data_IF_465777543080
#
_entry.id   IF_465777543080
#
_cell.length_a   1.000
_cell.length_b   1.000
_cell.length_c   1.000
_cell.angle_alpha   90.00
_cell.angle_beta   90.00
_cell.angle_gamma   90.00
#
_symmetry.space_group_name_H-M   'P 1'
#
loop_
_entity.id
_entity.type
_entity.pdbx_description
1 polymer ?
#
# COMPACT_ATOMS: atom_id res chain seq x y z
N UNK A 1 7.90 -1.85 44.42
CA UNK A 1 7.90 -1.35 43.20
C UNK A 1 7.87 -2.38 41.86
N UNK A 2 6.79 -2.77 41.15
CA UNK A 2 7.28 -3.51 39.94
C UNK A 2 7.75 -2.58 39.14
N UNK A 3 8.35 -2.79 38.34
CA UNK A 3 9.38 -1.90 37.04
C UNK A 3 7.44 -2.32 36.26
N UNK A 4 7.56 -0.53 35.64
CA UNK A 4 6.32 -0.43 34.90
C UNK A 4 6.68 -0.79 33.24
N UNK A 5 6.15 -1.90 32.85
CA UNK A 5 6.46 -2.11 31.68
C UNK A 5 6.05 -0.91 30.60
N UNK A 6 7.06 -0.80 29.93
CA UNK A 6 7.08 0.06 28.60
C UNK A 6 6.27 0.13 27.81
N UNK A 7 5.61 0.80 26.84
CA UNK A 7 4.79 0.67 25.73
C UNK A 7 5.64 0.20 24.45
N UNK A 8 6.58 -0.50 24.64
CA UNK A 8 7.37 -0.89 23.51
C UNK A 8 6.87 -2.39 23.40
N UNK A 9 6.25 -2.66 22.42
CA UNK A 9 6.04 -3.36 21.49
C UNK A 9 7.36 -4.09 20.49
N UNK A 10 8.06 -3.29 20.22
CA UNK A 10 9.24 -3.33 19.52
C UNK A 10 8.84 -2.67 17.96
N UNK A 11 7.80 -2.67 17.87
CA UNK A 11 7.01 -1.76 16.70
C UNK A 11 6.66 -0.74 16.67
N UNK A 12 7.47 0.02 15.74
CA UNK A 12 7.57 1.72 15.90
C UNK A 12 5.96 2.16 15.75
N UNK A 13 5.21 1.66 14.46
CA UNK A 13 4.09 1.97 14.23
C UNK A 13 2.81 1.87 15.37
N UNK A 14 2.91 0.61 15.51
CA UNK A 14 2.09 0.70 16.52
C UNK A 14 2.48 1.40 17.97
N UNK A 15 3.40 1.45 18.91
CA UNK A 15 3.56 2.22 19.61
C UNK A 15 3.56 3.37 19.24
N UNK A 16 3.69 3.94 18.55
CA UNK A 16 3.25 5.71 17.65
C UNK A 16 1.82 5.80 18.04
N UNK A 17 0.79 4.95 17.14
CA UNK A 17 -0.22 4.68 17.38
C UNK A 17 -0.95 4.56 18.69
N UNK A 18 -0.57 3.90 20.02
CA UNK A 18 -0.59 3.67 21.32
C UNK A 18 -0.80 5.42 22.02
N UNK A 19 0.51 5.55 21.47
CA UNK A 19 0.77 6.65 22.08
C UNK A 19 1.23 8.37 21.53
N UNK A 20 0.60 8.23 20.75
CA UNK A 20 -0.19 9.54 19.99
C UNK A 20 -1.52 10.05 21.52
N UNK A 21 -2.34 9.02 21.56
CA UNK A 21 -3.16 9.64 22.71
C UNK A 21 -2.95 10.24 23.94
N UNK A 22 -1.88 9.92 24.43
CA UNK A 22 -1.47 10.37 25.66
C UNK A 22 -0.87 11.96 25.30
N UNK A 23 -0.47 12.03 23.46
CA UNK A 23 -0.32 13.27 23.47
C UNK A 23 -0.91 14.45 23.66
N UNK A 24 -2.41 13.97 22.63
CA UNK A 24 -3.93 14.79 23.30
C UNK A 24 -4.53 14.70 24.09
N UNK A 25 -4.26 13.40 25.14
CA UNK A 25 -4.67 14.02 26.86
C UNK A 25 -4.08 14.87 26.81
N UNK A 26 -2.67 15.41 27.16
CA UNK A 26 -1.74 15.97 27.28
C UNK A 26 -2.00 17.48 26.92
N UNK A 27 -2.40 17.24 25.33
CA UNK A 27 -3.07 18.97 25.11
C UNK A 27 -4.53 19.53 25.54
N UNK A 28 -5.01 18.46 25.75
CA UNK A 28 -6.33 19.03 25.86
C UNK A 28 -6.24 19.08 27.74
N UNK A 29 -5.45 18.67 28.51
CA UNK A 29 -4.92 19.21 29.89
C UNK A 29 -4.39 21.06 30.38
N UNK A 30 -4.15 21.06 28.79
CA UNK A 30 -3.27 22.41 28.49
C UNK A 30 -1.78 22.12 28.74
N UNK A 31 -1.19 21.06 28.21
CA UNK A 31 0.39 20.95 27.85
C UNK A 31 1.19 21.74 27.30
N UNK A 32 2.36 22.61 27.41
CA UNK A 32 2.54 23.30 26.15
C UNK A 32 3.68 22.70 25.97
N UNK A 33 4.75 23.43 24.55
CA UNK A 33 5.84 22.45 23.96
C UNK A 33 6.41 22.10 24.74
N UNK A 34 7.34 22.85 25.66
CA UNK A 34 8.23 23.02 26.69
C UNK A 34 7.79 21.52 27.51
N UNK A 35 6.47 21.37 27.93
CA UNK A 35 6.13 20.72 29.10
C UNK A 35 5.83 19.29 28.24
N UNK A 36 5.81 19.09 27.18
CA UNK A 36 6.27 17.38 26.19
C UNK A 36 7.10 17.49 25.83
N UNK A 37 8.31 18.76 25.56
CA UNK A 37 9.65 18.09 25.19
C UNK A 37 10.66 17.82 26.40
N UNK A 38 10.37 18.30 27.99
CA UNK A 38 10.77 17.87 28.94
C UNK A 38 10.47 16.67 29.26
N UNK A 39 9.87 15.96 28.81
CA UNK A 39 9.54 14.41 29.39
C UNK A 39 8.79 14.10 29.74
N UNK A 40 7.53 14.91 30.00
CA UNK A 40 6.59 14.68 31.13
C UNK A 40 5.03 14.41 30.36
N UNK A 41 4.65 13.83 29.64
CA UNK A 41 3.52 13.49 28.55
C UNK A 41 2.76 12.80 29.97
N UNK A 42 1.14 13.89 30.20
CA UNK A 42 0.46 13.54 31.54
C UNK A 42 -0.80 13.27 31.50
N UNK A 43 -1.00 12.46 32.76
CA UNK A 43 -2.04 12.02 33.21
C UNK A 43 -3.14 10.55 32.80
N UNK A 44 -2.70 9.62 32.30
CA UNK A 44 -2.12 8.53 33.35
C UNK A 44 -0.62 7.97 33.62
N UNK A 45 -1.03 6.99 34.63
CA UNK A 45 0.75 7.14 34.94
C UNK A 45 1.60 6.66 34.50
N UNK A 46 1.97 5.70 33.19
CA UNK A 46 2.37 4.35 32.72
C UNK A 46 2.37 4.06 31.57
N UNK A 47 2.57 5.20 30.46
CA UNK A 47 3.34 4.99 29.71
C UNK A 47 4.62 5.84 28.99
N UNK A 48 5.75 5.47 29.15
CA UNK A 48 6.94 6.16 28.53
C UNK A 48 7.36 5.88 26.97
N UNK A 49 7.68 6.98 26.24
CA UNK A 49 8.24 7.01 24.74
C UNK A 49 9.47 6.09 24.90
N UNK A 50 9.19 4.95 23.86
CA UNK A 50 10.29 4.02 24.01
C UNK A 50 11.51 4.87 23.59
N UNK A 51 12.68 4.32 23.89
CA UNK A 51 13.90 4.06 23.66
C UNK A 51 14.20 4.42 21.45
N UNK A 52 13.81 4.08 21.27
CA UNK A 52 13.88 3.97 19.59
C UNK A 52 12.81 5.05 18.81
N UNK A 53 11.88 5.53 19.36
CA UNK A 53 11.38 6.87 19.28
C UNK A 53 11.90 7.99 19.61
N UNK A 54 11.64 9.10 19.07
CA UNK A 54 12.02 10.53 19.70
C UNK A 54 10.40 11.22 18.90
N UNK A 55 10.30 12.05 19.88
CA UNK A 55 8.77 12.79 19.61
C UNK A 55 9.23 13.91 18.48
N UNK A 56 9.02 15.10 17.61
CA UNK A 56 9.02 15.31 16.87
C UNK A 56 8.31 17.18 16.74
N UNK A 57 7.19 16.79 16.62
CA UNK A 57 5.85 17.84 16.75
C UNK A 57 4.76 17.31 17.27
N UNK A 58 3.59 18.19 17.37
CA UNK A 58 1.91 17.29 17.53
C UNK A 58 1.50 18.61 17.02
N UNK A 59 -0.22 18.38 16.87
CA UNK A 59 -0.76 19.13 16.94
C UNK A 59 -2.04 18.50 17.38
N UNK A 60 -3.14 19.28 17.80
CA UNK A 60 -4.36 19.37 18.56
C UNK A 60 -5.43 20.11 18.04
N UNK A 61 -6.58 19.95 17.28
CA UNK A 61 -7.78 20.67 16.95
C UNK A 61 -9.06 20.55 17.46
N UNK A 62 -9.48 20.90 18.70
CA UNK A 62 -10.57 20.97 19.47
C UNK A 62 -12.07 21.36 18.67
N UNK A 63 -11.80 22.13 17.27
CA UNK A 63 -12.97 22.28 16.72
C UNK A 63 -13.20 20.98 15.64
N UNK A 64 -12.20 20.35 14.87
CA UNK A 64 -12.27 19.36 14.43
C UNK A 64 -12.39 17.85 15.10
N UNK A 65 -11.99 17.61 16.17
CA UNK A 65 -11.61 16.34 17.17
C UNK A 65 -10.81 15.59 16.84
N UNK A 66 -9.52 16.61 15.90
CA UNK A 66 -8.92 15.48 15.26
C UNK A 66 -6.94 15.95 16.08
N UNK A 67 -5.93 15.09 16.17
CA UNK A 67 -5.05 15.08 16.62
C UNK A 67 -4.02 13.96 16.37
N UNK A 68 -3.00 14.63 16.02
CA UNK A 68 -1.40 13.72 16.00
C UNK A 68 -0.17 14.48 16.28
N UNK A 69 0.97 13.07 15.96
CA UNK A 69 2.00 13.61 16.78
C UNK A 69 3.04 12.91 15.61
N UNK A 70 4.38 13.32 15.87
CA UNK A 70 5.07 12.95 14.51
C UNK A 70 6.28 12.58 15.64
N UNK A 71 7.24 11.52 15.36
CA UNK A 71 8.12 10.68 16.08
C UNK A 71 9.28 10.07 14.82
N UNK A 72 10.27 10.58 15.13
CA UNK A 72 11.67 9.85 14.52
C UNK A 72 11.76 8.69 15.01
N UNK A 73 11.89 7.57 14.47
CA UNK A 73 12.43 6.33 14.76
C UNK A 73 13.78 5.97 14.63
N UNK A 74 14.71 6.49 15.54
CA UNK A 74 15.71 6.26 15.58
C UNK A 74 16.76 4.62 14.99
N UNK A 75 16.19 3.64 15.15
CA UNK A 75 16.48 2.28 14.41
C UNK A 75 16.88 2.71 12.95
N UNK A 76 15.51 2.95 12.25
CA UNK A 76 15.11 3.50 10.45
C UNK A 76 15.50 4.24 10.11
N UNK A 77 15.52 5.39 11.13
CA UNK A 77 15.70 6.90 10.73
C UNK A 77 14.34 7.18 9.74
N UNK A 78 13.27 6.59 10.18
CA UNK A 78 12.23 6.61 9.53
C UNK A 78 11.43 8.02 10.11
N UNK A 79 10.32 9.05 9.82
CA UNK A 79 9.66 9.59 10.61
C UNK A 79 8.80 8.78 10.84
N UNK A 80 7.41 8.48 11.68
CA UNK A 80 6.16 8.09 12.15
C UNK A 80 5.25 9.54 12.45
N UNK A 81 4.27 9.58 11.64
CA UNK A 81 2.81 10.27 11.92
C UNK A 81 2.17 9.37 12.22
N UNK A 82 1.55 9.95 13.49
CA UNK A 82 0.09 8.75 13.95
C UNK A 82 -0.80 9.85 14.44
N UNK A 83 -1.95 9.62 13.70
CA UNK A 83 -3.20 9.98 14.02
C UNK A 83 -4.27 9.55 15.35
N UNK A 84 -4.92 10.20 16.16
CA UNK A 84 -5.49 9.47 17.13
C UNK A 84 -6.97 9.50 16.47
N UNK A 85 -7.76 8.17 16.77
CA UNK A 85 -9.25 8.28 16.74
C UNK A 85 -9.66 8.74 18.32
N UNK A 86 -11.26 8.93 17.84
CA UNK A 86 -12.24 9.53 19.01
C UNK A 86 -11.58 9.04 20.90
N UNK A 87 -11.07 9.67 21.58
CA UNK A 87 -10.91 9.55 22.42
C UNK A 87 -11.72 9.21 24.06
N UNK A 88 -11.70 7.47 24.57
CA UNK A 88 -12.27 7.13 25.24
C UNK A 88 -12.71 7.77 26.43
N UNK A 89 -13.39 8.56 26.90
CA UNK A 89 -13.70 8.76 28.57
C UNK A 89 -15.35 8.28 29.33
N UNK A 90 -15.88 7.66 28.29
CA UNK A 90 -16.81 6.79 28.82
C UNK A 90 -17.45 6.36 27.38
N UNK A 91 -17.76 4.69 27.59
CA UNK A 91 -18.29 3.95 25.89
C UNK A 91 -17.82 4.26 25.12
N UNK A 92 -16.62 3.75 24.69
CA UNK A 92 -16.04 3.12 23.21
C UNK A 92 -16.66 2.88 22.18
N UNK A 93 -17.44 1.70 22.38
CA UNK A 93 -18.45 1.35 21.12
C UNK A 93 -19.80 2.39 20.79
N UNK A 94 -20.18 3.18 21.99
CA UNK A 94 -21.12 4.11 21.65
C UNK A 94 -20.94 5.25 21.45
N UNK A 95 -19.65 5.67 21.47
CA UNK A 95 -18.50 6.94 20.78
C UNK A 95 -18.33 6.72 19.48
N UNK A 96 -17.84 5.64 19.29
CA UNK A 96 -17.07 5.39 18.24
C UNK A 96 -18.67 5.26 17.05
N UNK A 97 -19.53 4.29 16.99
CA UNK A 97 -20.42 4.23 16.59
C UNK A 97 -21.41 5.25 16.03
N UNK A 98 -21.60 6.23 17.26
CA UNK A 98 -21.95 7.51 16.79
C UNK A 98 -20.99 8.47 15.88
N UNK A 99 -20.21 8.52 16.48
CA UNK A 99 -18.68 9.68 15.70
C UNK A 99 -18.75 8.94 14.20
N UNK A 100 -18.65 7.86 14.30
CA UNK A 100 -18.15 6.96 12.79
C UNK A 100 -19.90 7.56 11.79
N UNK A 101 -21.25 7.51 12.14
CA UNK A 101 -21.72 7.84 11.87
C UNK A 101 -22.36 9.27 11.28
N UNK A 102 -21.28 10.41 12.21
CA UNK A 102 -21.30 11.69 11.35
C UNK A 102 -20.07 11.78 10.79
N UNK A 103 -18.66 11.32 10.88
CA UNK A 103 -17.55 11.46 9.74
C UNK A 103 -17.75 10.81 8.86
N UNK A 104 -18.36 9.38 8.69
CA UNK A 104 -18.11 8.63 7.85
C UNK A 104 -19.05 9.11 6.78
N UNK A 105 -19.99 10.03 6.69
CA UNK A 105 -21.79 11.00 6.31
C UNK A 105 -20.76 11.59 4.99
N UNK A 106 -19.43 12.02 4.81
CA UNK A 106 -18.67 12.50 3.75
C UNK A 106 -19.04 14.60 3.67
N UNK A 107 -19.35 14.87 5.05
CA UNK A 107 -19.33 16.08 5.47
C UNK A 107 -17.95 16.83 5.51
N UNK A 108 -16.81 16.87 4.41
CA UNK A 108 -15.59 17.38 4.34
C UNK A 108 -14.83 18.29 5.64
N UNK A 109 -15.39 18.33 6.90
CA UNK A 109 -14.48 19.25 7.38
C UNK A 109 -13.22 18.85 8.89
N UNK A 110 -12.82 17.50 8.78
CA UNK A 110 -11.84 16.68 9.20
C UNK A 110 -10.27 16.22 8.95
N UNK A 111 -9.85 16.85 7.95
CA UNK A 111 -8.87 16.51 7.68
C UNK A 111 -7.51 17.33 7.29
N UNK A 112 -8.08 18.93 7.14
CA UNK A 112 -7.22 19.96 7.06
C UNK A 112 -6.02 19.79 7.56
N UNK A 113 -6.38 19.67 8.98
CA UNK A 113 -5.37 20.04 9.88
C UNK A 113 -4.55 18.78 9.74
N UNK A 114 -4.83 17.36 9.36
CA UNK A 114 -3.82 16.22 9.40
C UNK A 114 -3.11 16.55 8.27
N UNK A 115 -3.57 17.14 6.74
CA UNK A 115 -2.86 17.80 5.61
C UNK A 115 -1.88 18.40 6.09
N UNK A 116 -2.11 19.46 6.54
CA UNK A 116 -1.34 20.72 6.78
C UNK A 116 0.03 20.21 8.44
N UNK A 117 -0.31 18.91 8.81
CA UNK A 117 0.66 18.41 9.83
C UNK A 117 1.34 18.06 8.66
N UNK A 118 1.01 16.80 8.33
CA UNK A 118 1.75 16.19 6.97
C UNK A 118 2.82 16.70 6.22
N UNK A 119 2.09 17.98 5.78
CA UNK A 119 3.21 18.96 5.49
C UNK A 119 4.40 19.73 5.63
N UNK A 120 3.90 19.71 7.05
CA UNK A 120 4.48 20.51 7.95
C UNK A 120 6.12 19.78 8.11
N UNK A 121 5.51 18.08 8.51
CA UNK A 121 6.36 17.25 9.30
C UNK A 121 7.46 16.89 7.35
N UNK A 122 7.11 16.90 6.49
CA UNK A 122 7.51 16.55 5.45
C UNK A 122 8.21 17.56 4.93
N UNK A 123 8.17 18.54 5.02
CA UNK A 123 8.83 20.19 4.80
C UNK A 123 10.21 20.01 5.88
N UNK A 124 10.06 19.64 7.50
CA UNK A 124 10.78 19.98 8.22
C UNK A 124 11.85 18.29 8.04
N UNK A 125 11.98 17.25 7.54
CA UNK A 125 12.12 15.99 8.10
C UNK A 125 12.21 15.31 6.57
N UNK A 126 11.65 15.58 5.59
CA UNK A 126 12.24 14.85 4.15
C UNK A 126 10.46 13.67 3.91
N UNK A 127 10.42 12.77 2.95
CA UNK A 127 10.04 12.33 2.28
C UNK A 127 9.49 10.41 2.97
N UNK A 128 10.62 10.43 3.54
CA UNK A 128 10.83 9.29 4.42
C UNK A 128 10.14 9.18 5.66
N UNK A 129 8.18 8.77 5.04
CA UNK A 129 7.42 9.65 6.14
C UNK A 129 6.63 7.52 6.40
N UNK A 130 6.33 7.24 7.30
CA UNK A 130 5.87 6.62 7.34
C UNK A 130 4.48 7.21 8.09
N UNK A 131 3.45 6.84 7.73
CA UNK A 131 1.95 6.79 8.46
C UNK A 131 1.22 5.67 9.08
N UNK A 132 1.05 6.04 10.28
CA UNK A 132 0.16 5.43 11.20
C UNK A 132 -0.89 5.45 12.17
N UNK A 133 -2.21 4.96 12.78
CA UNK A 133 -3.39 5.69 13.50
C UNK A 133 -4.54 4.27 13.39
N UNK A 134 -5.26 4.37 14.46
CA UNK A 134 -6.30 3.06 14.84
C UNK A 134 -7.63 4.02 14.83
N UNK A 135 -8.38 3.39 14.64
CA UNK A 135 -9.86 3.81 14.68
C UNK A 135 -9.79 4.76 13.45
N UNK A 136 -10.64 5.46 13.97
CA UNK A 136 -11.02 6.94 13.19
C UNK A 136 -9.16 7.71 12.72
N UNK A 137 -8.61 7.21 13.62
CA UNK A 137 -6.88 7.84 13.11
C UNK A 137 -6.66 6.91 12.16
N UNK A 138 -6.97 5.37 12.11
CA UNK A 138 -6.52 5.03 10.55
C UNK A 138 -7.07 5.68 9.80
N UNK A 139 -8.27 5.92 9.68
CA UNK A 139 -8.99 6.98 8.21
C UNK A 139 -8.60 8.26 7.77
N UNK A 140 -7.97 8.73 8.50
CA UNK A 140 -7.10 9.82 8.69
C UNK A 140 -5.88 9.39 7.96
N UNK A 141 -5.28 8.26 8.85
CA UNK A 141 -4.53 8.05 8.15
C UNK A 141 -3.96 7.59 6.50
N UNK A 142 -5.35 7.11 5.52
CA UNK A 142 -4.99 6.46 4.58
C UNK A 142 -5.76 7.50 3.72
N UNK A 143 -6.15 8.43 4.91
CA UNK A 143 -6.77 9.74 3.67
C UNK A 143 -5.79 10.33 3.36
N UNK A 144 -5.04 10.52 4.01
CA UNK A 144 -3.41 11.42 4.11
C UNK A 144 -2.55 10.99 3.41
N UNK A 145 -2.49 9.41 3.07
CA UNK A 145 -1.93 8.45 2.08
C UNK A 145 -2.26 8.18 0.83
N UNK A 146 -3.57 8.77 0.81
CA UNK A 146 -3.93 8.89 -0.57
C UNK A 146 -3.93 10.51 -1.29
N UNK A 147 -4.03 11.55 -0.04
CA UNK A 147 -3.85 12.85 -0.24
C UNK A 147 -2.83 13.00 -1.20
N UNK A 148 -1.49 12.89 -0.58
CA UNK A 148 -0.09 12.77 -0.64
C UNK A 148 0.81 11.49 -1.24
N UNK A 149 0.22 10.28 -1.49
CA UNK A 149 0.88 9.60 -1.74
C UNK A 149 2.13 8.91 -1.13
N UNK A 150 1.73 8.86 -0.12
CA UNK A 150 2.63 8.73 1.32
C UNK A 150 3.27 7.34 1.15
N UNK A 151 4.31 7.12 1.10
CA UNK A 151 5.08 5.94 0.76
C UNK A 151 4.76 4.43 1.86
N UNK A 152 4.54 4.74 2.79
CA UNK A 152 4.33 3.55 3.96
C UNK A 152 3.00 3.97 4.85
N UNK A 153 2.50 3.30 4.58
CA UNK A 153 1.01 3.53 5.77
C UNK A 153 0.75 1.98 6.62
N UNK A 154 0.63 2.12 8.08
CA UNK A 154 0.39 1.03 9.00
C UNK A 154 -0.63 1.46 9.56
N UNK A 155 -1.98 0.70 9.89
CA UNK A 155 -3.38 1.27 10.77
C UNK A 155 -3.62 -0.04 11.42
N UNK A 156 -4.32 0.24 11.99
CA UNK A 156 -4.70 -0.93 13.32
C UNK A 156 -6.25 -0.83 13.66
N UNK A 157 -7.27 -2.01 13.23
CA UNK A 157 -8.24 -1.51 13.48
C UNK A 157 -8.97 -0.14 12.82
N UNK A 158 -8.81 -0.34 11.90
CA UNK A 158 -9.13 1.37 10.95
C UNK A 158 -10.37 1.18 10.66
N UNK A 159 -11.04 2.51 11.08
CA UNK A 159 -12.31 2.92 10.30
C UNK A 159 -12.39 2.96 8.65
N UNK A 160 -13.32 2.78 7.90
CA UNK A 160 -12.87 2.42 6.15
C UNK A 160 -12.79 3.85 5.93
N UNK A 161 -12.79 4.39 4.65
CA UNK A 161 -12.71 5.33 3.93
C UNK A 161 -14.02 6.21 4.26
N UNK A 162 -14.86 4.94 3.99
CA UNK A 162 -16.07 5.64 3.88
C UNK A 162 -17.53 4.33 3.45
N UNK A 163 -18.73 3.87 4.00
CA UNK A 163 -19.20 2.92 4.01
C UNK A 163 -20.00 2.97 2.26
N UNK A 164 -20.20 2.20 1.44
CA UNK A 164 -21.02 2.41 0.26
C UNK A 164 -22.36 2.50 0.37
N UNK A 165 -22.42 1.28 0.97
CA UNK A 165 -23.94 0.71 1.45
C UNK A 165 -25.14 1.71 2.19
N UNK A 166 -24.35 2.92 2.78
CA UNK A 166 -24.89 4.22 3.79
C UNK A 166 -25.05 5.32 2.70
N UNK A 167 -24.87 4.86 1.28
CA UNK A 167 -25.24 7.14 0.39
C UNK A 167 -26.27 6.57 -0.09
N UNK A 168 -27.16 7.50 0.39
CA UNK A 168 -28.80 7.81 0.21
C UNK A 168 -28.63 8.44 -1.73
N UNK A 169 -29.98 7.74 -2.26
CA UNK A 169 -30.23 7.82 -4.13
C UNK A 169 -29.85 9.02 -4.39
N UNK A 170 -29.91 10.77 -3.21
CA UNK A 170 -29.39 11.75 -3.46
C UNK A 170 -28.66 12.07 -3.93
N UNK A 171 -26.98 11.79 -3.21
CA UNK A 171 -25.82 12.15 -3.18
C UNK A 171 -25.24 11.62 -4.14
N UNK A 172 -26.13 10.16 -4.50
CA UNK A 172 -25.72 9.79 -5.75
C UNK A 172 -25.85 10.55 -7.00
N UNK A 173 -26.93 11.33 -7.15
CA UNK A 173 -26.81 12.44 -7.84
C UNK A 173 -26.17 13.62 -7.91
N UNK A 174 -25.57 14.04 -7.04
CA UNK A 174 -24.85 15.04 -6.22
C UNK A 174 -23.36 14.76 -7.05
N UNK A 175 -22.79 13.57 -7.01
CA UNK A 175 -21.82 12.62 -7.62
C UNK A 175 -21.98 12.82 -9.37
N UNK A 176 -23.04 12.38 -9.97
CA UNK A 176 -23.29 12.73 -11.23
C UNK A 176 -23.55 14.02 -11.54
N UNK A 177 -24.15 15.27 -11.04
CA UNK A 177 -24.36 16.46 -11.34
C UNK A 177 -22.90 17.58 -11.33
N UNK A 178 -21.85 16.98 -10.31
CA UNK A 178 -20.89 17.64 -9.92
C UNK A 178 -19.94 16.88 -9.76
N UNK A 179 -19.35 16.31 -10.42
CA UNK A 179 -18.10 15.06 -10.25
C UNK A 179 -16.84 15.31 -9.88
N UNK A 180 -16.58 16.92 -9.80
CA UNK A 180 -14.94 17.44 -9.06
C UNK A 180 -15.16 17.92 -7.62
N UNK A 181 -15.92 17.98 -6.93
CA UNK A 181 -16.04 17.99 -5.72
C UNK A 181 -16.68 17.56 -4.46
N UNK A 182 -17.29 16.10 -4.70
CA UNK A 182 -17.44 14.78 -4.16
C UNK A 182 -16.18 14.51 -3.30
N UNK A 183 -15.90 14.53 -1.92
CA UNK A 183 -14.51 13.65 -1.28
C UNK A 183 -14.93 12.23 -1.54
N UNK A 184 -15.69 11.71 -2.02
CA UNK A 184 -15.92 10.02 -2.98
C UNK A 184 -15.20 9.88 -4.08
N UNK A 185 -15.16 11.32 -4.90
CA UNK A 185 -14.20 10.79 -6.02
C UNK A 185 -13.01 11.81 -6.26
N UNK A 186 -12.55 12.70 -4.83
CA UNK A 186 -11.37 12.47 -4.62
C UNK A 186 -10.51 11.72 -4.28
N UNK A 187 -11.35 10.69 -3.46
CA UNK A 187 -10.66 9.32 -3.24
C UNK A 187 -10.40 8.59 -4.07
N UNK A 188 -11.70 8.13 -5.09
CA UNK A 188 -11.13 7.20 -6.15
C UNK A 188 -10.27 7.68 -7.18
N UNK A 189 -10.33 9.15 -7.58
CA UNK A 189 -9.15 9.55 -8.60
C UNK A 189 -8.17 9.50 -7.72
N UNK A 190 -7.55 9.72 -6.65
CA UNK A 190 -6.23 9.29 -5.89
C UNK A 190 -6.01 8.13 -5.91
N UNK A 191 -6.62 7.21 -5.27
CA UNK A 191 -6.41 5.53 -5.38
C UNK A 191 -5.96 5.16 -7.04
N UNK A 192 -6.60 5.66 -8.04
CA UNK A 192 -5.90 5.23 -9.43
C UNK A 192 -4.66 5.65 -9.77
N UNK A 193 -3.83 6.44 -8.69
CA UNK A 193 -2.37 7.09 -9.09
C UNK A 193 -2.12 6.75 -7.87
N UNK A 194 -2.38 6.10 -6.41
CA UNK A 194 -1.57 6.04 -5.30
C UNK A 194 -1.11 4.40 -5.79
N UNK A 195 0.41 4.71 -5.35
CA UNK A 195 1.61 3.53 -5.16
C UNK A 195 1.84 3.13 -3.67
N UNK A 196 1.67 4.36 -2.89
CA UNK A 196 2.13 3.73 -1.85
C UNK A 196 1.33 2.54 -0.39
N UNK A 197 2.18 1.85 0.11
CA UNK A 197 1.97 0.44 0.79
C UNK A 197 1.21 0.77 1.87
N UNK A 198 0.04 0.54 2.09
CA UNK A 198 -0.74 0.72 3.21
C UNK A 198 -1.37 -1.40 3.45
N UNK A 199 -1.03 -0.70 4.72
CA UNK A 199 -1.27 -2.50 5.69
C UNK A 199 -2.18 -1.96 6.73
N UNK A 200 -3.52 -3.13 6.86
CA UNK A 200 -4.41 -2.91 7.05
C UNK A 200 -4.32 -3.95 8.60
N UNK A 201 -4.01 -3.80 9.76
CA UNK A 201 -4.13 -4.84 10.82
C UNK A 201 -5.51 -4.90 11.30
N UNK A 202 -5.80 -5.39 11.36
CA UNK A 202 -7.57 -5.77 12.33
C UNK A 202 -7.63 -6.72 12.97
N UNK A 203 -8.11 -7.16 14.53
CA UNK A 203 -8.50 -7.79 15.56
C UNK A 203 -9.63 -8.46 15.04
N UNK A 204 -9.81 -9.78 15.69
CA UNK A 204 -10.75 -10.56 14.49
C UNK A 204 -12.49 -10.36 15.53
N UNK A 205 -12.16 -10.07 16.85
CA UNK A 205 -13.53 -9.55 17.35
C UNK A 205 -14.20 -7.76 17.26
N UNK A 206 -13.25 -7.25 16.36
CA UNK A 206 -13.27 -5.82 15.83
C UNK A 206 -14.72 -5.62 15.68
N UNK A 207 -15.31 -4.66 16.32
CA UNK A 207 -16.69 -4.20 16.06
C UNK A 207 -16.93 -3.56 14.67
N UNK A 208 -15.88 -2.32 14.83
CA UNK A 208 -16.14 -1.21 14.09
C UNK A 208 -15.88 -1.90 12.32
N UNK A 209 -14.74 -2.90 12.51
CA UNK A 209 -15.06 -3.38 10.75
C UNK A 209 -15.67 -4.62 10.71
N UNK A 210 -16.63 -5.28 11.94
CA UNK A 210 -17.21 -6.41 11.51
C UNK A 210 -18.89 -5.38 11.51
N UNK A 211 -18.87 -4.14 11.69
CA UNK A 211 -20.05 -3.38 11.19
C UNK A 211 -20.39 -2.67 10.19
N UNK A 212 -19.00 -2.61 9.73
CA UNK A 212 -18.31 -2.02 8.10
C UNK A 212 -18.74 -3.00 6.85
N UNK A 213 -18.58 -3.88 7.41
CA UNK A 213 -19.01 -6.01 6.13
C UNK A 213 -20.30 -5.49 5.52
N UNK A 214 -21.33 -5.78 6.69
CA UNK A 214 -22.72 -5.26 5.76
C UNK A 214 -23.25 -3.84 5.28
N UNK A 215 -21.99 -3.03 5.14
CA UNK A 215 -22.48 -1.31 4.68
C UNK A 215 -21.46 -1.21 3.32
N UNK A 216 -21.03 -2.25 3.13
CA UNK A 216 -19.51 -2.19 2.45
C UNK A 216 -18.63 -1.25 2.53
N UNK A 217 -18.13 -1.29 3.77
CA UNK A 217 -16.84 -0.18 4.04
C UNK A 217 -15.68 -0.13 2.69
N UNK A 218 -15.45 1.14 2.47
CA UNK A 218 -14.13 1.01 1.02
C UNK A 218 -13.06 1.34 2.23
N UNK A 219 -11.48 0.93 1.74
CA UNK A 219 -10.75 0.25 2.41
C UNK A 219 -9.56 0.72 1.70
N UNK A 220 -8.28 1.48 1.77
CA UNK A 220 -7.01 1.37 1.17
C UNK A 220 -6.32 0.25 1.34
N UNK A 221 -6.00 -0.44 0.98
CA UNK A 221 -5.20 -1.35 0.25
C UNK A 221 -5.23 -2.83 1.43
N UNK A 222 -4.13 -3.63 1.60
CA UNK A 222 -4.31 -4.89 2.06
C UNK A 222 -4.98 -5.29 3.34
N UNK A 223 -5.84 -5.86 3.64
CA UNK A 223 -6.26 -6.20 5.27
C UNK A 223 -5.42 -7.82 5.71
N UNK A 224 -5.19 -7.66 7.06
CA UNK A 224 -4.41 -8.67 7.60
C UNK A 224 -5.15 -8.87 9.04
N UNK A 225 -5.76 -9.80 9.15
CA UNK A 225 -6.43 -10.46 10.59
C UNK A 225 -5.17 -11.06 10.95
N UNK A 226 -5.52 -10.07 12.61
CA UNK A 226 -4.81 -11.13 13.43
C UNK A 226 -5.71 -12.27 14.48
N UNK A 227 -5.26 -13.34 14.06
CA UNK A 227 -6.04 -14.58 14.30
C UNK A 227 -6.24 -14.39 15.91
N UNK A 228 -7.38 -15.15 16.43
CA UNK A 228 -7.68 -15.25 18.05
C UNK A 228 -7.35 -14.36 18.87
N UNK A 229 -7.78 -12.94 18.24
CA UNK A 229 -7.55 -11.65 18.82
C UNK A 229 -8.71 -10.96 19.35
N UNK A 230 -8.85 -10.46 20.55
CA UNK A 230 -9.90 -9.31 20.71
C UNK A 230 -10.45 -8.15 20.22
N UNK A 231 -11.23 -7.53 20.80
CA UNK A 231 -11.74 -6.09 20.56
C UNK A 231 -10.90 -4.84 19.80
N UNK A 232 -11.56 -4.30 20.19
CA UNK A 232 -11.27 -3.03 19.23
C UNK A 232 -9.84 -1.77 19.61
N UNK A 233 -9.57 -2.28 20.79
CA UNK A 233 -8.71 -1.23 21.74
C UNK A 233 -7.22 -1.78 21.23
N UNK A 234 -6.67 -0.37 20.95
CA UNK A 234 -4.68 -0.80 20.65
C UNK A 234 -4.74 -1.11 21.99
N UNK A 235 -4.94 -1.05 23.09
CA UNK A 235 -4.72 -1.45 24.84
C UNK A 235 -5.79 -1.92 25.49
N UNK A 236 -6.16 -2.81 25.77
CA UNK A 236 -4.82 -4.00 25.89
C UNK A 236 -5.00 -4.94 24.84
N UNK A 237 -6.24 -4.74 23.81
CA UNK A 237 -6.20 -6.23 22.89
C UNK A 237 -5.54 -6.48 22.03
N UNK A 238 -4.10 -5.22 21.37
CA UNK A 238 -3.54 -5.58 20.89
C UNK A 238 -1.72 -5.82 21.31
N UNK A 239 -1.47 -4.39 22.02
CA UNK A 239 -1.01 -4.41 22.88
C UNK A 239 -0.02 -5.10 23.96
N UNK A 240 -1.59 -5.83 24.97
CA UNK A 240 -1.39 -6.33 26.07
C UNK A 240 -1.06 -8.30 25.35
N UNK A 241 -0.89 -8.32 24.09
CA UNK A 241 -0.81 -9.70 24.11
C UNK A 241 0.68 -9.82 22.87
N UNK A 242 1.20 -10.50 23.11
CA UNK A 242 2.24 -10.93 22.86
C UNK A 242 1.93 -11.97 21.72
N UNK A 243 1.45 -12.83 21.18
CA UNK A 243 0.91 -13.38 20.31
C UNK A 243 0.05 -12.16 19.47
N UNK A 244 -0.38 -11.27 19.67
CA UNK A 244 -0.88 -10.28 18.77
C UNK A 244 0.17 -9.81 18.06
N UNK A 245 1.19 -9.17 18.62
CA UNK A 245 3.04 -8.99 18.92
C UNK A 245 3.50 -9.32 17.88
N UNK A 246 3.45 -10.78 18.10
CA UNK A 246 4.12 -11.64 17.20
C UNK A 246 3.79 -11.58 15.88
N UNK A 247 2.51 -11.60 15.97
CA UNK A 247 1.39 -11.90 14.35
C UNK A 247 1.90 -10.60 13.54
N UNK A 248 2.00 -9.83 14.22
CA UNK A 248 1.98 -8.23 13.83
C UNK A 248 3.60 -7.76 12.73
N UNK A 249 4.46 -8.23 13.63
CA UNK A 249 5.93 -8.58 13.19
C UNK A 249 6.25 -9.38 12.13
N UNK A 250 5.47 -10.44 12.06
CA UNK A 250 5.46 -11.45 10.66
C UNK A 250 4.37 -11.17 10.05
N UNK A 251 3.60 -10.07 10.28
CA UNK A 251 2.83 -9.57 8.78
C UNK A 251 4.13 -8.17 8.61
N UNK A 252 4.45 -7.80 9.02
CA UNK A 252 5.45 -6.42 8.49
C UNK A 252 6.62 -6.82 8.02
N UNK A 253 7.25 -7.91 8.54
CA UNK A 253 8.33 -8.83 8.22
C UNK A 253 8.15 -9.21 6.42
N UNK A 254 6.93 -9.38 6.12
CA UNK A 254 6.49 -10.03 5.02
C UNK A 254 6.56 -8.59 4.01
N UNK A 255 6.04 -7.63 4.82
CA UNK A 255 5.55 -6.36 3.79
C UNK A 255 6.99 -4.96 3.68
N UNK A 256 8.02 -5.62 4.29
CA UNK A 256 9.24 -4.62 4.38
C UNK A 256 9.72 -4.76 2.82
N UNK A 257 10.21 -3.73 2.50
CA UNK A 257 10.55 -3.53 1.50
C UNK A 257 12.02 -4.36 0.79
N UNK A 258 12.36 -4.72 1.90
CA UNK A 258 13.89 -5.27 1.23
C UNK A 258 13.60 -6.66 1.36
N UNK A 259 12.87 -7.25 1.75
CA UNK A 259 12.28 -8.88 1.37
C UNK A 259 11.27 -8.56 0.36
N UNK A 260 10.93 -7.89 -0.10
CA UNK A 260 10.15 -7.56 -1.69
C UNK A 260 10.53 -8.82 -2.11
N UNK A 261 10.11 -10.18 -2.72
CA UNK A 261 10.81 -10.90 -3.55
C UNK A 261 11.25 -9.77 -4.99
N UNK A 262 11.86 -11.10 -5.64
CA UNK A 262 12.71 -10.32 -7.27
C UNK A 262 11.64 -9.50 -8.16
N UNK A 263 10.80 -10.21 -8.28
CA UNK A 263 9.51 -9.69 -8.97
C UNK A 263 8.55 -8.60 -8.17
N UNK A 264 8.19 -8.32 -7.20
CA UNK A 264 8.17 -7.39 -6.25
C UNK A 264 8.89 -6.06 -6.47
N UNK A 265 10.27 -6.57 -6.42
CA UNK A 265 11.06 -5.26 -6.53
C UNK A 265 11.08 -5.01 -8.45
N UNK A 266 11.11 -5.51 -8.90
CA UNK A 266 10.65 -5.25 -10.56
C UNK A 266 9.85 -4.08 -10.72
N UNK A 267 8.53 -4.75 -10.24
CA UNK A 267 7.43 -4.52 -10.61
C UNK A 267 7.46 -2.73 -9.71
N UNK A 268 7.53 -2.80 -8.76
CA UNK A 268 7.77 -1.27 -7.81
C UNK A 268 8.60 -0.33 -8.64
N UNK A 269 10.17 -0.41 -9.26
CA UNK A 269 10.49 0.68 -10.30
C UNK A 269 9.85 0.77 -11.58
N UNK A 270 9.35 -0.43 -12.47
CA UNK A 270 7.96 -0.06 -12.89
C UNK A 270 7.32 1.08 -12.54
N UNK A 271 6.39 0.83 -11.70
CA UNK A 271 5.15 1.55 -11.11
C UNK A 271 6.27 3.57 -10.32
N UNK A 272 7.08 3.70 -10.17
CA UNK A 272 8.36 4.44 -9.85
C UNK A 272 8.55 5.57 -11.09
N UNK A 273 8.65 4.74 -12.04
CA UNK A 273 8.74 5.10 -13.79
C UNK A 273 7.78 5.78 -14.23
N UNK A 274 6.58 5.22 -14.02
CA UNK A 274 4.96 5.44 -14.66
C UNK A 274 4.54 6.80 -14.05
N UNK A 275 5.10 7.15 -13.08
CA UNK A 275 5.03 8.11 -11.65
C UNK A 275 5.90 9.43 -12.15
N UNK A 276 7.08 8.70 -12.61
CA UNK A 276 8.15 10.01 -13.17
C UNK A 276 7.31 10.63 -14.37
N UNK A 277 6.40 9.99 -15.72
CA UNK A 277 5.70 10.38 -16.58
C UNK A 277 5.00 10.94 -16.20
N UNK A 278 3.76 11.03 -14.75
CA UNK A 278 3.04 11.52 -14.29
C UNK A 278 3.20 13.21 -13.81
N UNK A 279 4.25 12.94 -13.20
CA UNK A 279 5.13 13.75 -12.44
C UNK A 279 5.34 15.17 -13.50
N UNK A 280 5.79 14.36 -15.09
CA UNK A 280 6.43 15.32 -16.21
C UNK A 280 4.94 16.10 -17.08
N UNK A 281 3.88 14.85 -16.96
CA UNK A 281 2.67 15.22 -17.28
C UNK A 281 2.54 16.95 -16.99
N UNK A 282 2.06 16.24 -15.24
CA UNK A 282 1.52 17.45 -14.50
C UNK A 282 2.32 19.09 -14.96
N UNK A 283 3.87 18.98 -14.78
CA UNK A 283 4.68 20.04 -15.09
C UNK A 283 4.81 20.41 -16.30
N UNK A 284 3.76 19.78 -17.72
CA UNK A 284 3.81 20.37 -18.98
C UNK A 284 2.66 21.29 -18.54
N UNK A 285 1.38 20.69 -18.19
CA UNK A 285 0.51 21.37 -17.73
C UNK A 285 0.17 22.43 -17.30
N UNK A 286 1.09 22.43 -16.04
CA UNK A 286 1.16 23.71 -15.28
C UNK A 286 2.04 25.21 -16.12
N UNK A 287 2.81 24.73 -16.98
CA UNK A 287 3.93 25.40 -17.44
C UNK A 287 3.86 25.97 -19.01
N UNK A 288 3.03 25.15 -19.69
CA UNK A 288 3.05 25.37 -21.55
C UNK A 288 1.39 25.42 -21.76
N UNK A 289 0.06 24.82 -20.93
CA UNK A 289 -1.39 24.33 -21.79
C UNK A 289 -2.22 25.25 -20.57
N UNK A 290 -1.81 26.29 -20.18
CA UNK A 290 -2.78 27.54 -19.20
C UNK A 290 -2.44 28.58 -19.66
N UNK A 291 -2.70 29.30 -20.34
CA UNK A 291 -2.15 30.68 -21.22
C UNK A 291 -3.55 31.24 -20.87
N UNK A 292 -4.69 30.96 -21.03
CA UNK A 292 -5.96 31.40 -21.07
C UNK A 292 -6.60 30.99 -19.69
N UNK A 293 -6.45 29.83 -19.16
CA UNK A 293 -6.94 29.46 -18.24
C UNK A 293 -7.72 28.11 -18.90
N UNK A 294 -7.57 27.68 -19.65
CA UNK A 294 -8.35 26.25 -20.24
C UNK A 294 -7.66 25.33 -21.51
N UNK A 295 -7.78 24.26 -21.04
CA UNK A 295 -7.00 23.29 -22.12
C UNK A 295 -8.20 23.01 -23.06
N UNK A 296 -7.66 23.12 -24.63
CA UNK A 296 -8.21 22.75 -25.61
C UNK A 296 -8.21 21.02 -25.54
N UNK A 297 -9.22 20.77 -26.59
CA UNK A 297 -9.14 19.20 -27.17
C UNK A 297 -8.14 18.84 -27.23
N UNK A 298 -7.26 19.12 -28.05
CA UNK A 298 -5.57 18.80 -29.06
C UNK A 298 -4.66 19.03 -27.69
N UNK A 299 -4.74 19.32 -26.53
CA UNK A 299 -3.42 19.25 -25.70
C UNK A 299 -4.12 18.38 -24.41
N UNK A 300 -5.68 18.42 -24.61
CA UNK A 300 -6.10 17.10 -23.82
C UNK A 300 -5.67 15.83 -24.40
N UNK A 301 -5.96 15.80 -25.57
CA UNK A 301 -5.77 14.75 -26.55
C UNK A 301 -4.24 14.24 -26.60
N UNK A 302 -3.41 15.19 -26.69
CA UNK A 302 -1.94 14.98 -26.07
C UNK A 302 -1.59 14.64 -24.61
N UNK A 303 -2.19 15.04 -23.39
CA UNK A 303 -1.81 14.52 -22.24
C UNK A 303 -2.35 12.92 -22.34
N UNK A 304 -3.60 12.50 -23.14
CA UNK A 304 -3.95 11.74 -22.84
C UNK A 304 -3.30 10.54 -23.58
N UNK A 305 -2.70 10.77 -24.83
CA UNK A 305 -1.89 10.14 -25.60
C UNK A 305 -0.55 9.64 -24.94
N UNK A 306 -0.03 10.59 -24.01
CA UNK A 306 0.91 10.19 -23.19
C UNK A 306 0.84 9.88 -21.81
N UNK A 307 -0.30 9.59 -21.31
CA UNK A 307 -0.52 9.02 -20.39
C UNK A 307 -0.88 7.54 -21.19
N UNK A 308 -1.48 7.03 -21.70
CA UNK A 308 -1.79 5.77 -22.71
C UNK A 308 -1.00 5.29 -22.67
N UNK A 309 0.31 5.53 -23.21
CA UNK A 309 0.95 5.50 -23.56
C UNK A 309 2.38 4.83 -23.03
N UNK A 310 2.05 5.64 -21.90
CA UNK A 310 3.10 5.60 -20.43
C UNK A 310 2.42 3.90 -19.59
N UNK A 311 0.96 4.20 -19.45
CA UNK A 311 0.44 3.35 -18.95
C UNK A 311 0.52 1.64 -19.39
N UNK A 312 0.55 1.50 -21.08
CA UNK A 312 1.07 0.79 -21.85
C UNK A 312 2.32 0.01 -21.49
N UNK A 313 3.31 0.98 -21.95
CA UNK A 313 4.75 0.55 -21.40
C UNK A 313 4.81 -0.16 -19.81
N UNK A 314 3.79 0.40 -19.14
CA UNK A 314 4.30 -0.09 -18.03
C UNK A 314 3.64 -1.71 -17.77
N UNK A 315 2.40 -1.78 -17.98
CA UNK A 315 1.54 -3.16 -18.30
C UNK A 315 2.56 -4.17 -18.88
N UNK A 316 3.16 -3.64 -19.94
CA UNK A 316 4.46 -4.51 -21.00
C UNK A 316 5.19 -5.03 -20.11
N UNK A 317 6.20 -4.13 -19.29
CA UNK A 317 7.12 -4.11 -18.12
C UNK A 317 6.77 -5.27 -17.21
N UNK A 318 5.92 -4.94 -16.34
CA UNK A 318 5.09 -5.70 -15.45
C UNK A 318 4.53 -7.20 -15.68
N UNK A 319 3.86 -7.65 -17.20
CA UNK A 319 4.46 -8.95 -17.52
C UNK A 319 5.40 -9.25 -18.27
N UNK A 320 6.48 -8.72 -18.49
CA UNK A 320 7.84 -8.91 -19.02
C UNK A 320 8.54 -9.45 -17.66
N UNK A 321 8.29 -8.83 -16.72
CA UNK A 321 9.06 -9.12 -14.84
C UNK A 321 8.63 -10.29 -14.75
N UNK A 322 6.97 -10.70 -14.66
CA UNK A 322 6.40 -11.69 -14.45
C UNK A 322 6.83 -13.30 -15.07
N UNK A 323 7.11 -13.06 -16.38
CA UNK A 323 7.77 -13.79 -17.57
C UNK A 323 8.99 -14.34 -16.88
N UNK A 324 10.02 -13.23 -16.65
CA UNK A 324 11.16 -13.66 -16.74
C UNK A 324 11.07 -14.24 -15.32
N UNK A 325 10.64 -14.41 -14.41
CA UNK A 325 11.03 -14.74 -13.08
C UNK A 325 10.17 -16.33 -13.34
N UNK A 326 8.98 -16.46 -14.03
CA UNK A 326 8.68 -18.11 -14.03
C UNK A 326 9.67 -18.65 -14.96
N UNK A 327 10.81 -17.87 -16.22
CA UNK A 327 11.66 -18.73 -16.88
C UNK A 327 12.92 -19.07 -15.50
N UNK A 328 13.55 -17.52 -14.65
CA UNK A 328 13.94 -18.67 -13.82
C UNK A 328 13.82 -19.88 -12.87
N UNK A 329 12.42 -20.19 -12.24
CA UNK A 329 11.68 -20.94 -12.05
C UNK A 329 11.81 -21.95 -12.58
N UNK A 330 11.51 -22.17 -13.79
CA UNK A 330 11.37 -23.18 -14.86
C UNK A 330 13.06 -23.58 -14.98
N UNK A 331 13.98 -22.90 -15.32
CA UNK A 331 15.22 -23.00 -15.12
C UNK A 331 16.05 -24.01 -13.60
N UNK A 332 15.17 -23.21 -12.62
CA UNK A 332 15.76 -23.82 -10.94
C UNK A 332 15.22 -25.11 -11.40
N UNK A 333 13.57 -25.49 -11.51
CA UNK A 333 13.17 -26.48 -11.38
C UNK A 333 14.06 -27.57 -12.36
N UNK A 334 14.57 -27.65 -13.36
CA UNK A 334 14.72 -28.52 -14.39
C UNK A 334 16.87 -28.83 -13.97
N UNK A 335 16.95 -27.89 -13.20
CA UNK A 335 18.46 -27.88 -12.61
C UNK A 335 18.52 -29.04 -11.24
N UNK A 336 17.29 -28.07 -10.28
CA UNK A 336 16.75 -29.08 -9.36
C UNK A 336 17.03 -30.83 -9.80
N UNK A 337 16.09 -30.94 -11.01
CA UNK A 337 15.55 -32.38 -11.74
C UNK A 337 16.98 -32.71 -12.43
N UNK A 338 17.99 -32.55 -12.77
CA UNK A 338 19.18 -32.87 -13.10
C UNK A 338 19.85 -33.13 -11.98
N UNK A 339 20.31 -32.69 -10.84
CA UNK A 339 21.28 -32.80 -9.61
C UNK A 339 20.55 -33.75 -9.01
N UNK A 340 18.64 -34.24 -8.94
CA UNK A 340 18.02 -35.57 -8.29
C UNK A 340 18.53 -36.74 -9.47
N UNK A 341 18.70 -36.82 -10.32
CA UNK A 341 18.89 -37.65 -11.12
C UNK A 341 20.15 -37.72 -11.02
N UNK A 342 20.94 -37.39 -10.77
CA UNK A 342 22.46 -37.45 -10.49
C UNK A 342 22.63 -37.98 -9.61
N UNK A 343 22.03 -37.83 -8.13
CA UNK A 343 21.77 -38.58 -6.86
C UNK A 343 21.78 -40.22 -7.26
N UNK A 344 20.78 -40.30 -8.24
CA UNK A 344 20.84 -41.98 -8.71
C UNK A 344 21.72 -42.65 -8.80
N UNK A 345 22.89 -41.83 -9.68
CA UNK A 345 23.96 -42.63 -9.49
C UNK A 345 24.80 -42.76 -9.01
N UNK A 346 24.48 -42.22 -7.37
CA UNK A 346 25.46 -42.60 -6.64
C UNK A 346 24.87 -43.61 -5.57
N UNK A 347 25.80 -44.56 -5.88
CA UNK A 347 25.36 -46.27 -5.31
C UNK A 347 26.06 -46.06 -3.77
N UNK A 348 25.34 -46.94 -2.69
CA UNK A 348 25.41 -46.54 -1.32
C UNK A 348 26.67 -47.50 -1.17
N UNK A 349 27.72 -46.90 0.03
CA UNK A 349 28.51 -47.91 0.22
C UNK A 349 28.44 -49.49 0.76
N UNK A 350 27.18 -49.62 1.31
CA UNK A 350 27.13 -51.02 1.59
C UNK A 350 26.55 -51.85 0.80
N UNK A 351 26.04 -51.27 -0.51
CA UNK A 351 25.61 -52.15 -1.65
C UNK A 351 27.04 -52.87 -2.42
N UNK A 352 27.31 -54.08 -2.42
CA UNK A 352 28.64 -54.96 -2.45
C UNK A 352 28.35 -55.70 -3.93
N UNK A 353 26.55 -56.27 -3.66
CA UNK A 353 26.48 -57.49 -4.38
C UNK A 353 26.03 -57.00 -5.79
N UNK A 354 25.94 -55.80 -5.89
CA UNK A 354 25.50 -55.20 -7.27
C UNK A 354 26.60 -54.98 -8.30
N UNK A 355 27.00 -54.64 -9.43
CA UNK A 355 27.68 -53.94 -10.39
C UNK A 355 27.00 -52.05 -10.67
N UNK A 356 27.64 -51.36 -10.99
CA UNK A 356 26.91 -50.67 -11.19
C UNK A 356 25.93 -50.35 -12.33
N UNK A 357 26.37 -50.93 -13.33
CA UNK A 357 25.59 -51.39 -14.61
C UNK A 357 23.88 -51.82 -14.13
N UNK A 358 24.38 -52.87 -12.94
CA UNK A 358 23.12 -53.75 -12.47
C UNK A 358 22.12 -52.65 -11.99
N UNK A 359 22.56 -51.63 -10.70
CA UNK A 359 22.05 -50.97 -10.07
C UNK A 359 21.62 -49.88 -11.04
N UNK A 360 21.92 -49.36 -12.18
CA UNK A 360 21.33 -48.09 -13.37
C UNK A 360 20.05 -49.41 -13.87
N UNK A 361 20.77 -50.06 -14.08
CA UNK A 361 19.34 -51.20 -15.00
C UNK A 361 18.51 -51.73 -14.09
N UNK A 362 18.17 -51.68 -13.22
CA UNK A 362 17.26 -51.71 -11.87
C UNK A 362 16.51 -50.24 -11.85
N UNK A 363 17.25 -49.41 -11.65
CA UNK A 363 16.29 -47.64 -11.58
C UNK A 363 15.69 -47.58 -13.18
N UNK A 364 16.37 -47.68 -14.05
CA UNK A 364 15.78 -47.73 -15.20
C UNK A 364 14.67 -48.14 -15.50
N UNK A 365 14.41 -49.74 -15.02
CA UNK A 365 13.42 -50.61 -14.79
C UNK A 365 12.26 -50.10 -14.32
N UNK A 366 12.52 -49.35 -12.91
CA UNK A 366 11.69 -48.56 -11.72
C UNK A 366 11.01 -47.58 -12.39
N UNK A 367 11.84 -46.84 -13.17
CA UNK A 367 11.07 -45.95 -14.34
C UNK A 367 11.97 -44.60 -13.75
N UNK A 368 13.05 -44.77 -13.25
CA UNK A 368 14.62 -43.49 -12.66
C UNK A 368 15.14 -43.33 -14.06
N UNK A 369 14.40 -42.64 -15.29
CA UNK A 369 15.08 -42.29 -16.26
C UNK A 369 15.02 -40.74 -16.29
N UNK A 370 16.31 -40.42 -16.79
CA UNK A 370 16.49 -38.67 -17.16
C UNK A 370 15.77 -38.24 -17.84
N UNK A 371 14.76 -38.85 -19.04
CA UNK A 371 13.38 -38.19 -19.44
C UNK A 371 12.35 -38.06 -18.49
N UNK A 372 11.86 -39.38 -17.72
CA UNK A 372 10.80 -39.36 -16.55
C UNK A 372 11.10 -38.35 -15.45
N UNK A 373 12.38 -37.95 -15.28
CA UNK A 373 13.04 -36.98 -14.28
C UNK A 373 12.73 -35.23 -14.96
N UNK A 374 13.69 -35.61 -15.53
CA UNK A 374 14.42 -34.25 -16.39
C UNK A 374 13.36 -33.86 -17.09
N UNK A 375 13.07 -34.81 -18.32
CA UNK A 375 12.54 -34.52 -19.70
C UNK A 375 11.00 -34.16 -19.23
N UNK A 376 10.12 -34.74 -18.11
CA UNK A 376 9.02 -34.38 -17.38
C UNK A 376 8.69 -33.19 -17.10
N UNK A 377 9.83 -32.96 -16.43
CA UNK A 377 9.93 -31.41 -15.65
C UNK A 377 10.04 -30.22 -16.11
N UNK A 378 11.07 -30.58 -17.54
CA UNK A 378 11.21 -29.43 -18.51
C UNK A 378 9.96 -29.33 -19.43
N UNK A 379 9.38 -30.34 -19.99
CA UNK A 379 8.21 -30.18 -21.00
C UNK A 379 7.05 -29.41 -19.83
N UNK A 380 6.77 -30.01 -18.78
CA UNK A 380 5.80 -29.07 -17.76
C UNK A 380 6.29 -27.78 -17.55
N UNK A 381 7.31 -27.06 -17.28
CA UNK A 381 7.68 -26.18 -17.46
C UNK A 381 7.76 -25.18 -18.36
N UNK A 382 8.09 -25.55 -19.62
CA UNK A 382 8.17 -25.02 -21.41
C UNK A 382 7.06 -25.03 -21.77
N UNK A 383 5.81 -25.55 -21.03
CA UNK A 383 4.48 -25.33 -21.41
C UNK A 383 3.75 -23.87 -20.49
N UNK A 384 4.01 -23.70 -19.14
CA UNK A 384 3.94 -22.29 -19.00
C UNK A 384 4.83 -21.33 -18.81
N UNK A 385 6.01 -21.78 -19.29
CA UNK A 385 6.98 -20.70 -19.74
C UNK A 385 6.10 -19.87 -21.23
N UNK A 386 5.54 -21.07 -22.12
CA UNK A 386 5.17 -20.82 -23.63
C UNK A 386 3.98 -19.54 -23.02
N UNK A 387 3.00 -20.45 -22.26
CA UNK A 387 1.81 -18.97 -21.65
C UNK A 387 2.10 -18.20 -21.34
N UNK A 388 2.87 -17.79 -20.85
CA UNK A 388 3.38 -16.32 -19.96
C UNK A 388 4.37 -15.86 -20.99
N UNK A 389 5.17 -16.03 -21.90
CA UNK A 389 5.54 -15.47 -23.51
C UNK A 389 4.33 -15.19 -24.20
N UNK A 390 2.88 -15.95 -24.40
CA UNK A 390 2.00 -15.58 -24.91
C UNK A 390 1.24 -14.00 -24.31
N UNK A 391 1.20 -14.24 -23.32
CA UNK A 391 1.01 -13.19 -22.55
C UNK A 391 2.02 -11.62 -22.57
N UNK A 392 2.72 -12.08 -22.49
CA UNK A 392 3.53 -11.07 -23.15
C UNK A 392 3.79 -10.05 -24.16
N UNK A 393 3.57 -11.02 -25.51
CA UNK A 393 3.24 -10.93 -26.77
C UNK A 393 1.94 -9.99 -26.67
N UNK A 394 0.76 -10.43 -26.15
CA UNK A 394 -0.01 -10.07 -26.24
C UNK A 394 -0.40 -8.28 -25.74
N UNK A 395 0.58 -8.14 -24.53
CA UNK A 395 0.58 -6.85 -23.99
C UNK A 395 1.47 -5.90 -24.97
N UNK A 396 2.72 -6.46 -25.56
CA UNK A 396 3.63 -5.66 -26.67
C UNK A 396 2.78 -5.54 -27.81
N UNK A 397 1.68 -6.75 -28.62
CA UNK A 397 0.93 -6.01 -29.24
C UNK A 397 -0.22 -4.75 -28.99
N UNK A 398 -0.71 -4.91 -27.94
CA UNK A 398 -1.64 -3.86 -27.00
C UNK A 398 -1.09 -2.67 -27.50
N UNK A 399 -0.14 -2.35 -26.61
CA UNK A 399 1.09 -1.01 -26.74
C UNK A 399 1.43 -0.81 -27.93
N UNK A 400 2.02 -1.69 -29.06
CA UNK A 400 2.11 -1.40 -30.17
C UNK A 400 0.46 -0.78 -31.07
N UNK A 401 -0.37 -1.19 -30.59
CA UNK A 401 -1.73 -0.63 -31.11
C UNK A 401 -1.97 0.56 -30.44
N UNK A 402 -1.71 0.96 -29.36
CA UNK A 402 -1.69 2.53 -28.56
C UNK A 402 -0.87 3.37 -29.17
N UNK A 403 0.44 3.08 -29.71
CA UNK A 403 1.14 3.97 -30.08
C UNK A 403 1.20 4.12 -31.42
N UNK A 404 0.42 3.21 -31.81
CA UNK A 404 0.11 3.59 -33.65
C UNK A 404 -1.16 4.24 -33.71
N UNK A 405 -2.30 3.84 -32.81
CA UNK A 405 -3.27 4.52 -32.82
C UNK A 405 -3.29 6.14 -32.41
N UNK A 406 -2.44 6.33 -31.21
CA UNK A 406 -2.04 7.71 -30.85
C UNK A 406 -1.12 8.67 -32.24
N UNK A 407 -0.27 7.81 -32.62
CA UNK A 407 0.48 8.39 -34.25
C UNK A 407 -0.96 8.89 -35.16
N UNK A 408 -1.70 7.93 -35.64
CA UNK A 408 -2.62 8.04 -36.40
C UNK A 408 -3.34 9.18 -36.52
N UNK A 409 -3.73 9.17 -35.26
CA UNK A 409 -4.80 10.36 -34.82
C UNK A 409 -4.20 11.71 -34.70
N UNK A 410 -2.52 11.93 -33.95
CA UNK A 410 -1.73 12.99 -34.52
C UNK A 410 -1.60 13.25 -36.12
N UNK A 411 -1.59 12.34 -36.68
CA UNK A 411 -1.50 12.74 -38.17
C UNK A 411 -2.71 13.28 -38.80
N UNK A 412 -3.80 12.48 -38.30
CA UNK A 412 -5.36 12.78 -39.15
C UNK A 412 -5.50 14.17 -38.59
N UNK A 413 -5.09 14.52 -37.62
CA UNK A 413 -5.45 16.28 -37.07
C UNK A 413 -4.45 17.33 -37.82
N UNK A 414 -3.03 17.02 -38.11
CA UNK A 414 -2.36 17.97 -38.96
C UNK A 414 -2.89 18.02 -39.95
N UNK A 415 -3.73 16.61 -40.86
CA UNK A 415 -4.06 16.78 -42.33
C UNK A 415 -5.39 17.28 -42.05
N UNK A 416 -6.04 17.16 -41.18
CA UNK A 416 -7.41 18.23 -40.90
C UNK A 416 -6.86 19.20 -40.89
N UNK A 417 -6.22 20.03 -39.99
CA UNK A 417 -5.35 21.27 -40.02
C UNK A 417 -4.74 22.00 -41.37
N UNK A 418 -3.95 21.23 -41.95
CA UNK A 418 -3.82 21.49 -43.26
C UNK A 418 -4.89 21.71 -44.13
N UNK A 419 -6.01 20.57 -44.42
CA UNK A 419 -6.90 21.06 -45.47
C UNK A 419 -7.34 22.16 -45.23
N UNK A 420 -8.12 22.73 -43.44
CA UNK A 420 -9.19 23.67 -43.43
C UNK A 420 -8.08 25.03 -44.01
N UNK A 421 -7.02 24.96 -43.99
CA UNK A 421 -5.95 26.07 -43.81
C UNK A 421 -5.64 26.22 -45.39
N UNK A 422 -6.34 25.50 -46.25
CA UNK A 422 -6.28 25.72 -47.98
C UNK A 422 -7.90 26.09 -48.41
N UNK A 423 -8.84 25.32 -47.65
CA UNK A 423 -10.32 25.97 -48.00
C UNK A 423 -10.31 27.66 -47.76
N UNK A 424 -9.74 28.21 -46.90
CA UNK A 424 -10.17 29.03 -45.74
C UNK A 424 -8.93 30.52 -45.72
N UNK A 425 -7.83 29.85 -47.11
CA UNK A 425 -6.94 30.97 -47.85
C UNK A 425 -7.54 30.86 -49.48
#
# INVERSE_FOLDING_TARGET
MSEKESVNSGIPTLDAANLTYEFENARWRGATDEQILDKKIGAQKDKTIPSNLQYLDDFHDDSAGTSGTAFLDKDSGEVIIAYTGTNPNADIATDVATDVGGIIMAFGYHYDEAFKFYERIRQRYGDNITLTGHSLGGNIAQRVALEYNAPRTVVYNAAPLYLEGLIDSKDRIIDYLTPWDSAREKIINKEKTFTGQVVRIRTQDDFLNNISMPFLGVYLGEDYLLENSGGHNIDPDITGDKNQINQIKDILEKQSPEKMTGLEKKNYETLKKLQGVKNGLLKQLNTKFLSDGSISSHEMFFLDSVQATAVATAMTESVSNGHSEIEAVAKKAVTDAETLYDKSKEVPWFVTELTNDEIEDVYVEAGVTYDNIVGETQRHFDKKVSKSAAIVKAFTDLETNIQKGVEQAVEGDESLARDINQWTN
#
